data_IF_352950775718
#
_entry.id   IF_352950775718
#
_cell.length_a   1.000
_cell.length_b   1.000
_cell.length_c   1.000
_cell.angle_alpha   90.00
_cell.angle_beta   90.00
_cell.angle_gamma   90.00
#
_symmetry.space_group_name_H-M   'P 1'
#
loop_
_entity.id
_entity.type
_entity.pdbx_description
1 polymer ?
#
# COMPACT_ATOMS: atom_id res chain seq x y z
N UNK A 1 -26.89 29.10 -19.98
CA UNK A 1 -26.71 28.87 -18.84
C UNK A 1 -27.13 28.08 -17.66
N UNK A 2 -26.85 26.75 -17.94
CA UNK A 2 -27.63 26.09 -17.39
C UNK A 2 -28.05 26.74 -15.60
N UNK A 3 -29.09 26.21 -14.86
CA UNK A 3 -30.11 26.64 -13.99
C UNK A 3 -29.59 25.52 -12.94
N UNK A 4 -29.56 25.82 -11.36
CA UNK A 4 -29.66 25.08 -10.32
C UNK A 4 -31.46 24.90 -10.04
N UNK A 5 -31.81 23.58 -10.14
CA UNK A 5 -33.09 23.79 -9.87
C UNK A 5 -33.18 23.08 -8.48
N UNK A 6 -32.64 22.11 -8.52
CA UNK A 6 -32.81 22.06 -7.07
C UNK A 6 -31.38 21.24 -6.15
N UNK A 7 -31.32 21.58 -4.90
CA UNK A 7 -30.34 20.78 -4.42
C UNK A 7 -30.95 20.00 -2.94
N UNK A 8 -30.94 18.49 -2.98
CA UNK A 8 -31.50 18.03 -2.05
C UNK A 8 -30.70 17.24 -0.92
N UNK A 9 -31.01 17.24 0.22
CA UNK A 9 -29.93 15.99 0.50
C UNK A 9 -30.57 14.59 0.73
N UNK A 10 -29.51 13.80 0.73
CA UNK A 10 -29.90 12.17 0.46
C UNK A 10 -30.09 11.77 1.38
N UNK A 11 -31.09 10.61 1.72
CA UNK A 11 -32.22 10.14 2.32
C UNK A 11 -31.05 9.14 3.38
N UNK A 12 -30.12 7.97 2.98
CA UNK A 12 -29.03 7.28 3.33
C UNK A 12 -28.03 8.20 4.34
N UNK A 13 -27.37 9.15 3.80
CA UNK A 13 -26.29 10.20 4.25
C UNK A 13 -26.46 11.53 3.87
N UNK A 14 -26.74 11.68 5.52
CA UNK A 14 -27.10 13.55 5.74
C UNK A 14 -26.09 14.43 5.03
N UNK A 15 -24.57 13.64 5.28
CA UNK A 15 -23.76 14.67 4.87
C UNK A 15 -23.61 15.09 3.19
N UNK A 16 -24.24 14.64 2.56
CA UNK A 16 -24.31 14.70 1.06
C UNK A 16 -25.64 14.83 0.65
N UNK A 17 -25.98 15.92 -0.30
CA UNK A 17 -26.70 16.26 -1.31
C UNK A 17 -26.93 16.14 -2.49
N UNK A 18 -27.78 15.63 -3.51
CA UNK A 18 -28.04 15.35 -5.02
C UNK A 18 -28.36 16.85 -5.33
N UNK A 19 -27.56 17.51 -6.62
CA UNK A 19 -27.73 18.67 -7.66
C UNK A 19 -28.83 18.23 -8.60
N UNK A 20 -29.14 19.18 -8.89
CA UNK A 20 -30.27 19.24 -9.97
C UNK A 20 -29.97 20.26 -10.89
N UNK A 21 -29.98 20.32 -12.54
CA UNK A 21 -29.62 21.18 -12.88
C UNK A 21 -30.24 21.39 -14.29
N UNK A 22 -30.87 22.14 -14.39
CA UNK A 22 -32.35 22.30 -15.52
C UNK A 22 -33.29 20.86 -15.35
N UNK A 23 -33.60 21.01 -14.21
CA UNK A 23 -34.86 19.62 -13.72
C UNK A 23 -34.09 18.04 -13.98
N UNK A 24 -33.19 18.22 -14.68
CA UNK A 24 -32.53 16.73 -14.24
C UNK A 24 -31.37 16.92 -13.18
N UNK A 25 -31.28 15.32 -12.41
CA UNK A 25 -29.91 14.82 -11.84
C UNK A 25 -28.74 15.38 -12.71
N UNK A 26 -27.67 16.03 -11.47
CA UNK A 26 -26.54 15.99 -12.21
C UNK A 26 -25.51 15.57 -11.23
N UNK A 27 -25.08 15.14 -10.32
CA UNK A 27 -24.40 14.72 -9.45
C UNK A 27 -24.63 14.72 -7.82
N UNK A 28 -24.01 14.01 -7.17
CA UNK A 28 -24.42 13.58 -5.92
C UNK A 28 -22.91 14.13 -4.91
N UNK A 29 -23.16 15.13 -4.28
CA UNK A 29 -21.74 15.98 -3.40
C UNK A 29 -21.95 15.82 -2.13
N UNK A 30 -20.90 16.20 -1.82
CA UNK A 30 -20.53 16.22 -0.15
C UNK A 30 -21.67 17.85 0.29
N UNK A 31 -22.10 18.09 1.17
CA UNK A 31 -22.52 18.99 1.58
C UNK A 31 -21.69 20.32 1.53
N UNK A 32 -20.82 19.69 2.39
CA UNK A 32 -19.22 20.52 2.42
C UNK A 32 -18.63 21.33 0.77
N UNK A 33 -18.97 20.51 -0.02
CA UNK A 33 -18.98 21.15 -1.67
C UNK A 33 -19.34 21.85 -2.22
N UNK A 34 -21.12 21.90 -1.82
CA UNK A 34 -21.99 22.69 -1.60
C UNK A 34 -21.68 24.20 -1.11
N UNK A 35 -21.94 24.14 -0.15
CA UNK A 35 -21.20 25.39 0.77
C UNK A 35 -20.09 26.12 0.68
N UNK A 36 -18.99 24.95 0.10
CA UNK A 36 -17.73 25.36 -0.64
C UNK A 36 -18.07 26.97 -1.69
N UNK A 37 -18.73 25.90 -2.44
CA UNK A 37 -19.19 26.43 -3.96
C UNK A 37 -20.38 27.43 -3.86
N UNK A 38 -20.89 27.76 -2.78
CA UNK A 38 -22.34 28.57 -2.44
C UNK A 38 -23.51 28.28 -3.32
N UNK A 39 -23.31 26.85 -3.94
CA UNK A 39 -24.66 26.66 -4.42
C UNK A 39 -26.21 26.63 -4.05
N UNK A 40 -27.18 27.02 -4.77
CA UNK A 40 -28.58 26.64 -4.30
C UNK A 40 -29.37 27.01 -5.45
N UNK A 41 -30.17 26.82 -5.32
CA UNK A 41 -31.30 26.77 -6.13
C UNK A 41 -31.53 27.92 -6.70
N UNK A 42 -32.44 27.98 -8.06
CA UNK A 42 -32.14 29.18 -9.03
C UNK A 42 -30.81 30.12 -9.06
N UNK A 43 -29.71 29.46 -9.09
CA UNK A 43 -28.80 30.14 -9.28
C UNK A 43 -28.16 29.51 -10.81
N UNK A 44 -27.75 30.31 -11.67
CA UNK A 44 -27.31 30.50 -12.96
C UNK A 44 -25.57 29.79 -12.76
N UNK A 45 -25.40 28.38 -13.91
CA UNK A 45 -23.92 28.33 -13.75
C UNK A 45 -23.14 28.17 -14.79
N UNK A 46 -21.76 28.52 -14.77
CA UNK A 46 -21.19 28.61 -16.28
C UNK A 46 -20.77 26.56 -15.97
N UNK A 47 -20.35 25.99 -17.47
CA UNK A 47 -20.15 25.02 -17.32
C UNK A 47 -18.53 24.08 -17.00
N UNK A 48 -17.87 25.17 -16.91
CA UNK A 48 -16.49 25.27 -16.58
C UNK A 48 -16.94 25.20 -14.43
N UNK A 49 -17.60 25.79 -14.25
CA UNK A 49 -17.68 25.58 -13.00
C UNK A 49 -18.61 24.64 -12.84
N UNK A 50 -19.53 24.16 -13.05
CA UNK A 50 -19.77 22.40 -13.03
C UNK A 50 -18.86 21.40 -13.25
N UNK A 51 -17.80 21.40 -14.06
CA UNK A 51 -16.77 20.21 -14.04
C UNK A 51 -16.02 20.72 -12.61
N UNK A 52 -15.87 21.81 -12.25
CA UNK A 52 -14.94 21.51 -11.27
C UNK A 52 -15.83 21.70 -9.89
N UNK A 53 -17.21 21.75 -9.80
CA UNK A 53 -17.80 21.06 -8.71
C UNK A 53 -17.49 19.37 -9.22
N UNK A 54 -17.84 18.86 -10.30
CA UNK A 54 -17.52 17.15 -10.38
C UNK A 54 -16.14 16.97 -9.99
N UNK A 55 -15.43 17.21 -10.45
CA UNK A 55 -13.91 17.25 -9.71
C UNK A 55 -13.62 17.34 -8.19
N UNK A 56 -14.23 18.66 -7.87
CA UNK A 56 -14.01 18.39 -6.12
C UNK A 56 -14.96 16.88 -5.76
N UNK A 57 -15.73 16.73 -5.73
CA UNK A 57 -16.82 15.56 -6.22
C UNK A 57 -16.25 14.14 -6.24
N UNK A 58 -15.52 13.92 -7.28
CA UNK A 58 -15.08 13.05 -7.71
C UNK A 58 -13.23 13.03 -6.29
N UNK A 59 -12.87 13.93 -6.20
CA UNK A 59 -11.70 14.34 -5.06
C UNK A 59 -12.21 13.50 -4.10
N UNK A 60 -13.53 14.13 -3.34
CA UNK A 60 -13.87 13.90 -2.14
C UNK A 60 -14.09 12.57 -2.09
N UNK A 61 -14.64 11.59 -3.18
CA UNK A 61 -15.18 10.40 -3.48
C UNK A 61 -13.91 9.36 -3.11
N UNK A 62 -12.89 10.18 -3.25
CA UNK A 62 -11.55 9.03 -4.15
C UNK A 62 -10.89 9.61 -2.78
N UNK A 63 -10.89 9.88 -1.90
CA UNK A 63 -10.02 10.42 -0.73
C UNK A 63 -11.48 9.40 0.65
N UNK A 64 -12.70 9.24 0.32
CA UNK A 64 -13.18 8.61 1.71
C UNK A 64 -12.95 7.18 1.28
N UNK A 65 -12.84 6.80 0.09
CA UNK A 65 -12.71 5.10 -0.70
C UNK A 65 -11.40 5.12 -0.16
N UNK A 66 -10.36 5.86 -0.47
CA UNK A 66 -8.73 5.82 0.20
C UNK A 66 -8.97 5.77 1.84
N UNK A 67 -9.35 6.26 2.22
CA UNK A 67 -9.82 6.32 3.42
C UNK A 67 -9.95 4.95 4.11
N UNK A 68 -11.04 4.61 3.47
CA UNK A 68 -11.60 2.91 3.58
C UNK A 68 -10.82 1.64 3.58
N UNK A 69 -10.07 1.89 2.57
CA UNK A 69 -9.01 1.12 1.94
C UNK A 69 -7.75 0.57 2.84
N UNK A 70 -7.06 1.96 3.71
CA UNK A 70 -5.96 2.47 4.75
C UNK A 70 -6.38 1.83 5.77
N UNK A 71 -7.56 1.79 6.61
CA UNK A 71 -8.38 1.44 7.88
C UNK A 71 -8.40 0.00 8.05
N UNK A 72 -8.12 -0.76 6.86
CA UNK A 72 -7.91 -2.07 7.13
C UNK A 72 -6.45 -3.00 7.16
N UNK A 73 -5.14 -1.57 6.56
CA UNK A 73 -3.94 -1.95 6.36
C UNK A 73 -3.07 -1.06 6.03
N UNK A 74 -2.21 -0.87 6.24
CA UNK A 74 -0.87 -0.22 5.73
C UNK A 74 -1.00 -0.28 4.43
N UNK A 75 -0.72 0.10 3.38
CA UNK A 75 -0.71 0.38 1.56
C UNK A 75 0.26 1.10 1.07
N UNK A 76 1.27 0.68 0.16
CA UNK A 76 2.41 1.35 -0.21
C UNK A 76 1.40 2.68 -1.37
N UNK A 77 2.07 3.65 -1.81
CA UNK A 77 1.73 4.93 -2.66
C UNK A 77 0.99 3.87 -4.21
N UNK A 78 1.45 3.02 -4.22
CA UNK A 78 1.59 2.15 -6.16
C UNK A 78 0.21 1.26 -5.36
N UNK A 79 0.12 0.67 -4.46
CA UNK A 79 -1.30 -0.53 -4.22
C UNK A 79 -2.21 0.94 -4.13
N UNK A 80 -2.03 1.95 -3.59
CA UNK A 80 -3.04 3.00 -3.66
C UNK A 80 -3.49 2.97 -5.34
N UNK A 81 -2.57 3.95 -5.69
CA UNK A 81 -2.49 3.99 -6.99
C UNK A 81 -3.22 3.13 -7.63
N UNK A 82 -3.14 2.14 -7.65
CA UNK A 82 -3.86 0.46 -8.43
C UNK A 82 -5.48 0.84 -7.66
N UNK A 83 -5.17 0.76 -6.77
CA UNK A 83 -6.53 0.53 -6.14
C UNK A 83 -7.50 1.71 -6.56
N UNK A 84 -6.98 2.85 -6.81
CA UNK A 84 -8.35 4.19 -7.35
C UNK A 84 -8.15 3.96 -8.88
N UNK A 85 -7.16 3.46 -9.45
CA UNK A 85 -7.46 3.04 -10.98
C UNK A 85 -8.36 2.02 -11.52
N UNK A 86 -8.34 1.05 -10.56
CA UNK A 86 -9.45 0.41 -10.48
C UNK A 86 -10.60 0.51 -10.24
N UNK A 87 -10.94 1.79 -9.26
CA UNK A 87 -12.16 2.07 -9.10
C UNK A 87 -12.80 3.27 -10.02
N UNK A 88 -11.89 3.38 -11.03
CA UNK A 88 -12.60 4.16 -12.48
C UNK A 88 -11.92 5.57 -12.28
N UNK A 89 -11.15 5.59 -11.45
CA UNK A 89 -11.01 7.71 -11.12
C UNK A 89 -9.65 7.91 -12.10
N UNK A 90 -9.76 9.07 -12.43
CA UNK A 90 -8.84 9.82 -13.76
C UNK A 90 -7.32 10.04 -12.78
N UNK A 91 -6.26 10.51 -13.28
CA UNK A 91 -5.12 10.01 -12.96
C UNK A 91 -5.13 11.33 -11.71
N UNK A 92 -5.52 12.78 -12.52
CA UNK A 92 -6.01 14.00 -11.59
C UNK A 92 -6.23 13.79 -10.41
N UNK A 93 -7.00 12.91 -10.54
CA UNK A 93 -8.13 12.71 -8.92
C UNK A 93 -6.71 11.68 -7.96
N UNK A 94 -6.12 10.89 -8.97
CA UNK A 94 -5.50 10.16 -8.17
C UNK A 94 -4.14 10.51 -7.55
N UNK A 95 -3.40 11.71 -8.05
CA UNK A 95 -2.45 12.21 -7.68
C UNK A 95 -3.06 12.99 -6.98
N UNK A 96 -3.77 13.63 -6.92
CA UNK A 96 -4.51 14.46 -5.54
C UNK A 96 -4.73 13.89 -4.29
N UNK A 97 -5.35 13.06 -4.25
CA UNK A 97 -5.56 12.29 -3.32
C UNK A 97 -4.05 11.31 -2.64
N UNK A 98 -3.40 10.84 -3.54
CA UNK A 98 -2.32 10.72 -3.33
C UNK A 98 -1.12 11.50 -2.39
N UNK A 99 -1.18 12.66 -2.99
CA UNK A 99 -0.48 13.80 -2.16
C UNK A 99 -0.60 13.78 -0.84
N UNK A 100 -1.94 14.14 -0.88
CA UNK A 100 -2.77 14.49 0.31
C UNK A 100 -2.67 13.33 1.16
N UNK A 101 -2.80 12.01 1.31
CA UNK A 101 -2.62 11.34 2.12
C UNK A 101 -0.81 10.88 1.96
N UNK A 102 -0.17 11.44 1.61
CA UNK A 102 1.17 11.31 1.83
C UNK A 102 1.66 12.59 2.85
N UNK A 103 0.66 13.49 2.37
CA UNK A 103 1.08 14.88 3.34
C UNK A 103 0.73 14.76 4.91
N UNK A 104 -0.56 13.75 5.07
CA UNK A 104 -1.52 13.72 6.25
C UNK A 104 -0.55 12.78 6.90
N UNK A 105 0.57 11.63 6.55
CA UNK A 105 1.02 10.17 6.70
C UNK A 105 0.39 9.28 6.47
N UNK A 106 -0.44 9.15 6.00
CA UNK A 106 -1.14 7.85 5.84
C UNK A 106 -0.89 7.18 4.74
N UNK A 107 0.30 7.45 3.96
CA UNK A 107 0.56 6.93 3.19
C UNK A 107 2.18 7.00 3.35
N UNK A 108 3.35 6.16 3.45
CA UNK A 108 4.72 6.01 4.19
C UNK A 108 4.93 5.31 3.76
N UNK A 109 5.93 5.01 2.43
CA UNK A 109 6.58 3.65 2.02
C UNK A 109 7.83 3.52 2.63
N UNK A 110 8.64 4.22 3.04
CA UNK A 110 9.08 4.09 4.22
C UNK A 110 9.11 3.32 5.24
N UNK A 111 8.13 3.85 5.93
CA UNK A 111 7.31 3.66 7.21
C UNK A 111 6.86 1.80 6.89
N UNK A 112 6.03 1.83 5.28
CA UNK A 112 5.67 0.53 5.07
C UNK A 112 6.97 -0.31 5.06
N UNK A 113 8.31 -0.20 4.73
CA UNK A 113 9.22 -1.35 4.72
C UNK A 113 9.33 -1.75 6.11
N UNK A 114 9.61 -0.63 6.98
CA UNK A 114 9.95 -0.81 8.17
C UNK A 114 8.93 -1.75 8.98
N UNK A 115 8.02 -1.59 9.06
CA UNK A 115 6.92 -2.56 9.93
C UNK A 115 6.63 -4.15 8.35
N UNK A 116 6.92 -3.77 7.28
CA UNK A 116 7.11 -5.64 6.74
C UNK A 116 8.08 -6.36 6.91
N UNK A 117 9.43 -5.43 7.50
CA UNK A 117 10.68 -5.67 7.75
C UNK A 117 10.21 -6.51 9.24
N UNK A 118 10.03 -5.74 10.26
CA UNK A 118 9.64 -6.19 11.39
C UNK A 118 8.71 -7.59 11.75
N UNK A 119 7.88 -7.37 10.67
CA UNK A 119 6.97 -8.41 10.99
C UNK A 119 7.00 -9.67 10.10
N UNK A 120 8.42 -9.69 8.98
CA UNK A 120 8.35 -11.05 8.08
C UNK A 120 9.78 -11.66 9.25
N UNK A 121 9.44 -13.25 8.96
CA UNK A 121 10.00 -14.50 9.96
C UNK A 121 10.35 -14.78 8.76
N UNK A 122 11.84 -15.69 8.69
CA UNK A 122 12.50 -17.14 7.92
C UNK A 122 12.24 -16.64 6.49
N UNK A 123 12.71 -15.14 5.90
CA UNK A 123 13.17 -15.19 4.62
C UNK A 123 14.26 -14.05 5.07
N UNK A 124 15.08 -14.50 4.15
CA UNK A 124 16.58 -13.43 3.49
C UNK A 124 16.16 -12.33 3.08
N UNK A 125 17.49 -10.94 3.08
CA UNK A 125 16.99 -10.03 2.38
C UNK A 125 16.42 -10.06 1.48
N UNK A 126 17.20 -10.63 0.49
CA UNK A 126 16.96 -10.78 -1.01
C UNK A 126 15.60 -11.17 -1.36
N UNK A 127 14.46 -12.06 -0.23
CA UNK A 127 13.61 -12.04 -0.92
C UNK A 127 12.42 -11.19 -0.04
N UNK A 128 12.69 -10.13 1.16
CA UNK A 128 12.65 -9.01 1.26
C UNK A 128 12.21 -8.36 0.57
N UNK A 129 13.61 -8.11 -0.40
CA UNK A 129 13.62 -6.75 -1.05
C UNK A 129 12.90 -7.34 -2.30
N UNK A 130 13.02 -8.23 -2.66
CA UNK A 130 12.07 -8.88 -3.97
C UNK A 130 10.21 -8.53 -3.46
N UNK A 131 9.89 -8.95 -2.12
CA UNK A 131 8.56 -8.56 -1.85
C UNK A 131 8.21 -7.26 -1.61
N UNK A 132 8.63 -6.37 -1.54
CA UNK A 132 8.37 -5.19 -1.17
C UNK A 132 8.85 -4.04 -2.44
N UNK A 133 9.67 -4.77 -3.78
CA UNK A 133 9.64 -4.17 -4.79
C UNK A 133 8.36 -4.57 -5.62
N UNK A 134 8.02 -5.91 -5.45
CA UNK A 134 6.48 -6.71 -5.68
C UNK A 134 5.28 -5.79 -5.09
N UNK A 135 5.18 -4.83 -4.16
CA UNK A 135 4.58 -4.21 -3.38
C UNK A 135 4.26 -2.81 -3.97
N UNK A 136 5.67 -2.43 -4.79
CA UNK A 136 5.41 -1.08 -5.83
C UNK A 136 6.44 -0.12 -4.81
N UNK A 137 6.89 -0.19 -3.59
CA UNK A 137 8.27 0.40 -2.85
C UNK A 137 9.41 0.53 -4.33
N UNK A 138 9.17 2.18 -4.32
CA UNK A 138 11.08 1.94 -5.15
C UNK A 138 12.00 1.63 -4.34
N UNK A 139 13.05 1.44 -5.78
CA UNK A 139 14.35 0.53 -4.80
C UNK A 139 15.11 1.47 -4.29
N UNK A 140 15.05 2.85 -4.04
CA UNK A 140 16.02 3.52 -3.37
C UNK A 140 15.75 3.63 -1.43
N UNK A 141 14.40 3.60 -1.56
CA UNK A 141 13.61 3.50 -0.23
C UNK A 141 13.57 1.96 0.39
N UNK A 142 13.80 0.98 -0.92
CA UNK A 142 14.19 -0.43 -0.41
C UNK A 142 15.36 -0.45 0.12
N UNK A 143 16.10 -0.18 -0.93
CA UNK A 143 18.28 0.25 -0.35
C UNK A 143 17.94 0.44 0.96
N UNK A 144 17.44 1.54 1.49
CA UNK A 144 17.73 2.69 2.26
C UNK A 144 16.77 1.79 3.71
N UNK A 145 15.93 1.00 3.51
CA UNK A 145 15.31 0.47 4.31
C UNK A 145 16.04 -0.53 4.98
N UNK A 146 16.95 -1.50 3.75
CA UNK A 146 17.47 -2.87 4.59
C UNK A 146 19.16 -2.69 4.57
N UNK A 147 19.28 -0.97 4.66
CA UNK A 147 20.82 -0.72 4.50
C UNK A 147 21.39 -1.61 6.12
N UNK A 148 20.58 -1.52 6.62
CA UNK A 148 21.19 -1.84 8.38
C UNK A 148 20.18 -3.08 9.03
N UNK A 149 20.15 -4.05 8.13
CA UNK A 149 19.06 -5.03 8.54
C UNK A 149 20.27 -6.03 8.04
N UNK A 150 20.50 -7.08 9.35
CA UNK A 150 21.55 -7.96 9.57
C UNK A 150 20.71 -9.54 8.99
N UNK A 151 21.09 -10.39 8.85
CA UNK A 151 20.79 -11.45 8.84
C UNK A 151 21.21 -12.57 10.11
N UNK A 152 19.68 -12.42 10.84
CA UNK A 152 20.48 -13.50 12.24
C UNK A 152 20.73 -14.71 11.64
N UNK A 153 22.10 -14.99 11.87
CA UNK A 153 22.87 -16.29 12.30
C UNK A 153 22.26 -17.32 12.91
N UNK A 154 21.60 -17.16 13.95
CA UNK A 154 20.74 -17.88 15.02
C UNK A 154 19.60 -18.71 14.27
N UNK A 155 18.91 -17.38 13.54
CA UNK A 155 17.63 -17.63 13.12
C UNK A 155 18.07 -18.67 11.72
N UNK A 156 18.88 -18.39 11.12
CA UNK A 156 19.50 -19.32 9.74
C UNK A 156 19.78 -21.07 9.87
N UNK A 157 20.72 -20.48 11.44
CA UNK A 157 21.15 -21.94 11.57
C UNK A 157 19.46 -22.74 12.13
N UNK A 158 18.77 -22.07 12.83
CA UNK A 158 17.66 -23.24 13.28
C UNK A 158 16.42 -23.21 12.30
N UNK A 159 16.57 -22.76 10.87
CA UNK A 159 16.19 -22.91 10.29
C UNK A 159 16.50 -24.37 8.87
N UNK A 160 18.04 -23.87 9.03
CA UNK A 160 18.77 -25.34 8.70
C UNK A 160 18.29 -26.68 9.20
N UNK A 161 18.54 -26.25 10.58
CA UNK A 161 18.31 -27.82 11.77
C UNK A 161 17.04 -28.41 11.61
N UNK A 162 15.80 -27.17 11.43
CA UNK A 162 14.58 -27.15 11.05
C UNK A 162 14.31 -28.80 9.97
N UNK A 163 15.42 -27.99 8.80
CA UNK A 163 14.95 -28.40 7.55
C UNK A 163 15.93 -30.04 7.49
N UNK A 164 16.86 -30.22 8.41
CA UNK A 164 17.40 -31.07 8.37
C UNK A 164 17.16 -32.28 9.31
N UNK A 165 15.88 -32.07 9.98
CA UNK A 165 15.15 -32.51 11.41
C UNK A 165 14.92 -34.41 10.49
N UNK A 166 15.32 -35.08 10.77
CA UNK A 166 14.90 -36.57 10.41
C UNK A 166 15.37 -37.40 9.30
N UNK A 167 16.74 -36.15 8.58
CA UNK A 167 17.25 -37.08 7.74
C UNK A 167 19.07 -36.92 8.16
N UNK A 168 19.72 -37.96 7.80
CA UNK A 168 20.93 -38.39 7.64
C UNK A 168 21.53 -37.21 7.36
N UNK A 169 22.93 -36.48 8.14
CA UNK A 169 23.72 -35.31 8.04
C UNK A 169 24.88 -36.10 6.55
N UNK A 170 24.30 -35.98 5.61
CA UNK A 170 25.02 -36.22 4.63
C UNK A 170 25.47 -35.10 3.96
N UNK A 171 26.25 -34.97 3.02
CA UNK A 171 26.98 -33.46 2.45
C UNK A 171 25.67 -33.68 1.58
N UNK A 172 25.33 -34.07 1.13
CA UNK A 172 24.03 -34.05 -0.01
C UNK A 172 22.87 -33.03 0.84
N UNK A 173 22.64 -33.22 1.95
CA UNK A 173 21.75 -33.38 2.68
C UNK A 173 21.55 -31.44 3.25
N UNK A 174 23.17 -31.76 3.74
CA UNK A 174 23.61 -30.18 3.93
C UNK A 174 23.41 -29.39 2.42
N UNK A 175 23.81 -29.85 1.60
CA UNK A 175 23.65 -28.93 0.38
C UNK A 175 22.55 -28.49 -0.12
N UNK A 176 21.10 -29.81 0.26
CA UNK A 176 19.84 -29.08 -0.48
C UNK A 176 19.22 -28.54 1.05
N UNK A 177 19.87 -28.52 2.12
CA UNK A 177 19.48 -27.75 3.26
C UNK A 177 19.94 -26.13 2.90
N UNK A 178 21.35 -25.77 2.31
CA UNK A 178 21.95 -24.83 2.04
C UNK A 178 20.62 -23.92 1.24
N UNK A 179 20.57 -24.98 -0.15
CA UNK A 179 19.91 -24.18 -1.64
C UNK A 179 18.75 -23.95 -0.69
N UNK A 180 18.14 -24.59 0.20
CA UNK A 180 16.50 -24.01 0.29
C UNK A 180 16.82 -22.96 0.79
N UNK A 181 17.80 -22.62 1.56
CA UNK A 181 17.94 -21.13 2.79
C UNK A 181 18.56 -19.96 1.48
N UNK A 182 19.08 -20.46 0.30
CA UNK A 182 19.72 -19.44 -0.47
C UNK A 182 18.50 -18.90 -1.55
N UNK A 183 17.18 -20.09 -1.54
CA UNK A 183 16.10 -20.25 -2.19
C UNK A 183 14.82 -19.34 -0.90
N UNK A 184 15.27 -19.26 0.01
CA UNK A 184 14.23 -18.53 0.89
C UNK A 184 15.08 -16.77 0.95
N UNK A 185 16.09 -16.63 0.25
CA UNK A 185 16.67 -15.17 0.02
C UNK A 185 17.96 -14.83 0.40
N UNK A 186 18.25 -15.63 1.79
CA UNK A 186 19.79 -15.71 2.49
C UNK A 186 20.87 -15.55 1.43
N UNK A 187 21.67 -14.52 2.10
CA UNK A 187 23.11 -14.49 1.03
C UNK A 187 23.84 -15.76 2.04
N UNK A 188 24.85 -16.23 0.30
CA UNK A 188 25.30 -16.92 0.47
C UNK A 188 26.23 -17.29 1.76
N UNK A 189 26.74 -15.94 2.27
CA UNK A 189 28.37 -16.11 3.53
C UNK A 189 27.18 -16.41 4.66
N UNK A 190 26.35 -15.85 4.58
CA UNK A 190 25.43 -16.28 6.13
C UNK A 190 24.84 -17.94 6.38
N UNK A 191 24.78 -18.01 4.86
CA UNK A 191 24.06 -19.26 4.91
C UNK A 191 25.44 -20.53 5.17
N UNK A 192 26.82 -20.49 4.31
CA UNK A 192 27.91 -20.89 4.97
C UNK A 192 28.30 -21.02 6.21
N UNK A 193 28.18 -19.52 6.90
CA UNK A 193 28.51 -19.52 8.19
C UNK A 193 27.86 -20.45 9.17
N UNK A 194 26.24 -20.47 8.94
CA UNK A 194 25.82 -21.37 9.60
C UNK A 194 25.50 -22.94 9.37
N UNK A 195 26.21 -23.41 8.58
CA UNK A 195 26.70 -24.58 7.87
C UNK A 195 27.61 -24.87 8.86
N UNK A 196 28.89 -23.92 8.62
CA UNK A 196 30.00 -24.39 9.31
C UNK A 196 29.99 -24.22 11.02
N UNK A 197 28.88 -23.62 11.50
CA UNK A 197 28.61 -23.51 12.83
C UNK A 197 27.75 -24.66 13.45
N UNK A 198 26.94 -25.33 12.40
CA UNK A 198 26.59 -27.12 12.66
C UNK A 198 27.43 -27.89 12.68
N UNK A 199 28.54 -27.66 11.92
CA UNK A 199 29.42 -29.08 11.20
C UNK A 199 29.98 -28.74 12.85
N UNK A 200 30.97 -27.78 13.76
CA UNK A 200 31.44 -27.49 14.58
C UNK A 200 30.66 -27.51 16.08
N UNK A 201 29.88 -27.92 15.85
CA UNK A 201 28.43 -27.97 17.35
C UNK A 201 28.87 -29.79 17.59
N UNK A 202 29.05 -30.53 16.71
CA UNK A 202 29.10 -32.19 17.09
C UNK A 202 30.46 -32.21 17.49
N UNK A 203 31.28 -31.68 17.81
CA UNK A 203 32.64 -31.91 18.44
C UNK A 203 32.66 -32.25 20.05
N UNK A 204 31.52 -31.92 20.96
CA UNK A 204 31.25 -31.93 22.12
C UNK A 204 30.48 -33.58 22.71
#
# INVERSE_FOLDING_TARGET
MPEITSIEPQIKDKTRCNVYVDGAFYCGIKLEVAIRFHLKAGMYIEKEELDKIQLETEKSQAMDKALTHLSASMKTQRQMRDFLSKKGYVQAVIDYVLERLQSYGYIDDEGYCKAYISGVTGKGKRAIEAQLYKRGVDKRTIERALENVEEDGEQILALLQKYLRGKERTKENLYKGCRYLIGKGYSYEAVKSACERLDEGEDY
#
